data_IF_599880204085
#
_entry.id   IF_599880204085
#
_cell.length_a   1.000
_cell.length_b   1.000
_cell.length_c   1.000
_cell.angle_alpha   90.00
_cell.angle_beta   90.00
_cell.angle_gamma   90.00
#
_symmetry.space_group_name_H-M   'P 1'
#
loop_
_entity.id
_entity.type
_entity.pdbx_description
1 polymer ?
#
# COMPACT_ATOMS: atom_id res chain seq x y z
N UNK A 1 -42.23 -0.25 19.91
CA UNK A 1 -41.67 -0.18 20.67
C UNK A 1 -40.29 -0.76 20.27
N UNK A 2 -39.03 0.76 19.83
CA UNK A 2 -37.87 0.46 19.26
C UNK A 2 -37.05 0.02 20.30
N UNK A 3 -36.26 -0.85 20.59
CA UNK A 3 -34.96 -0.97 20.93
C UNK A 3 -34.17 0.23 21.20
N UNK A 4 -33.66 0.80 22.49
CA UNK A 4 -32.72 2.26 22.49
C UNK A 4 -31.48 2.04 22.45
N UNK A 5 -30.86 0.88 22.26
CA UNK A 5 -29.55 0.10 22.69
C UNK A 5 -28.85 0.36 21.08
N UNK A 6 -29.52 0.69 19.75
CA UNK A 6 -28.27 0.88 18.87
C UNK A 6 -27.58 2.33 19.15
N UNK A 7 -26.40 1.83 19.86
CA UNK A 7 -25.36 2.46 20.01
C UNK A 7 -24.67 2.88 18.46
N UNK A 8 -24.50 3.81 17.74
CA UNK A 8 -23.75 4.23 16.51
C UNK A 8 -22.31 3.95 17.03
N UNK A 9 -22.26 2.24 16.59
CA UNK A 9 -20.54 2.14 16.61
C UNK A 9 -19.78 2.98 15.11
N UNK A 10 -19.00 4.22 16.03
CA UNK A 10 -18.18 5.12 14.85
C UNK A 10 -16.88 4.27 14.81
N UNK A 11 -16.56 3.69 13.45
CA UNK A 11 -15.28 2.68 13.29
C UNK A 11 -14.35 3.62 13.54
N UNK A 12 -13.55 4.19 14.75
CA UNK A 12 -12.90 4.92 14.90
C UNK A 12 -11.22 4.48 14.60
N UNK A 13 -10.53 5.13 13.00
CA UNK A 13 -9.93 5.42 12.25
C UNK A 13 -8.67 6.08 13.63
N UNK A 14 -7.75 5.09 13.79
CA UNK A 14 -6.83 5.90 14.80
C UNK A 14 -5.08 5.72 13.79
N UNK A 15 -5.40 5.05 12.59
CA UNK A 15 -3.70 6.07 12.03
C UNK A 15 -4.60 6.79 10.98
N UNK A 16 -4.76 8.11 10.80
CA UNK A 16 -5.00 8.96 9.62
C UNK A 16 -3.69 8.84 8.97
N UNK A 17 -2.82 8.98 8.98
CA UNK A 17 -1.50 8.94 8.15
C UNK A 17 -1.33 8.01 7.49
N UNK A 18 -0.83 7.74 6.22
CA UNK A 18 0.00 6.60 5.44
C UNK A 18 1.18 6.61 6.16
N UNK A 19 2.04 5.82 6.99
CA UNK A 19 3.12 5.58 7.59
C UNK A 19 4.38 5.67 6.18
N UNK A 20 5.68 6.11 6.65
CA UNK A 20 6.79 5.77 5.38
C UNK A 20 7.05 4.71 5.34
N UNK A 21 7.35 3.94 3.78
CA UNK A 21 7.94 3.23 3.53
C UNK A 21 9.04 2.56 4.87
N UNK A 22 9.30 1.39 5.39
CA UNK A 22 10.29 1.01 5.44
C UNK A 22 11.92 1.07 5.00
N UNK A 23 12.86 1.24 5.51
CA UNK A 23 14.03 1.47 4.53
C UNK A 23 14.61 0.09 3.78
N UNK A 24 14.93 0.45 2.52
CA UNK A 24 15.09 -1.20 1.75
C UNK A 24 16.47 -0.56 1.48
N UNK A 25 17.36 -2.01 1.16
CA UNK A 25 18.53 -1.98 0.70
C UNK A 25 18.25 -3.32 0.15
N UNK A 26 18.79 -3.21 -1.40
CA UNK A 26 19.36 -4.14 -2.35
C UNK A 26 20.51 -4.73 -2.39
N UNK A 27 21.28 -5.74 -2.27
CA UNK A 27 22.95 -6.01 -2.59
C UNK A 27 23.53 -5.66 -1.43
N UNK A 28 24.95 -5.60 -1.21
CA UNK A 28 25.67 -6.11 -0.38
C UNK A 28 26.18 -4.61 0.60
N UNK A 29 26.08 -3.54 0.01
CA UNK A 29 26.17 -2.37 0.69
C UNK A 29 24.49 -1.91 1.61
N UNK A 30 24.58 -2.54 2.87
CA UNK A 30 23.44 -2.31 4.22
C UNK A 30 24.50 -2.02 5.18
N UNK A 31 23.80 -0.89 5.82
CA UNK A 31 24.26 -0.70 7.54
C UNK A 31 22.68 -1.73 8.35
N UNK A 32 22.89 -1.87 9.30
CA UNK A 32 22.37 -2.55 9.90
C UNK A 32 21.06 -2.07 10.44
N UNK A 33 19.98 -2.67 9.78
CA UNK A 33 18.50 -1.85 10.49
C UNK A 33 17.39 -2.27 9.60
N UNK A 34 17.85 -3.09 8.16
CA UNK A 34 16.32 -2.24 7.05
C UNK A 34 16.17 -4.08 6.54
N UNK A 35 15.27 -4.11 5.48
CA UNK A 35 15.25 -5.33 4.94
C UNK A 35 16.42 -5.45 3.35
N UNK A 36 17.54 -6.84 3.55
CA UNK A 36 18.02 -6.75 2.49
C UNK A 36 17.67 -7.90 1.60
N UNK A 37 17.28 -7.39 0.38
CA UNK A 37 17.15 -8.03 -0.51
C UNK A 37 18.44 -8.26 -1.27
N UNK A 38 18.73 -9.60 -1.92
CA UNK A 38 19.51 -10.43 -3.12
C UNK A 38 19.03 -9.03 -4.56
N UNK A 39 19.77 -9.12 -5.38
CA UNK A 39 19.54 -8.48 -6.56
C UNK A 39 18.56 -8.77 -7.61
N UNK A 40 18.88 -10.74 -7.56
CA UNK A 40 17.11 -11.33 -8.69
C UNK A 40 16.41 -11.36 -7.73
N UNK A 41 16.58 -11.53 -6.42
CA UNK A 41 14.73 -11.92 -5.70
C UNK A 41 14.34 -10.41 -5.56
N UNK A 42 14.92 -8.82 -5.89
CA UNK A 42 13.82 -7.83 -5.54
C UNK A 42 12.97 -7.47 -6.59
N UNK A 43 13.31 -8.44 -8.06
CA UNK A 43 11.92 -8.24 -9.19
C UNK A 43 10.91 -8.86 -8.36
N UNK A 44 10.90 -10.29 -8.44
CA UNK A 44 10.20 -11.26 -7.77
C UNK A 44 9.15 -10.82 -6.52
N UNK A 45 9.76 -10.00 -5.87
CA UNK A 45 9.38 -8.96 -4.36
C UNK A 45 8.79 -7.89 -5.40
N UNK A 46 8.90 -7.25 -5.78
CA UNK A 46 8.84 -6.24 -6.90
C UNK A 46 6.98 -6.55 -7.62
N UNK A 47 7.22 -7.74 -8.36
CA UNK A 47 5.92 -8.70 -8.87
C UNK A 47 5.39 -8.80 -7.73
N UNK A 48 5.65 -9.18 -6.80
CA UNK A 48 4.46 -9.37 -5.60
C UNK A 48 3.58 -8.56 -4.91
N UNK A 49 4.35 -7.20 -5.00
CA UNK A 49 3.30 -5.89 -4.34
C UNK A 49 3.14 -5.61 -5.64
N UNK A 50 3.01 -5.57 -6.71
CA UNK A 50 2.37 -5.20 -7.96
C UNK A 50 0.98 -5.94 -7.81
N UNK A 51 0.95 -7.35 -7.73
CA UNK A 51 -0.19 -8.00 -8.31
C UNK A 51 -0.79 -8.17 -6.77
N UNK A 52 -0.07 -7.57 -5.54
CA UNK A 52 -1.55 -6.93 -4.34
C UNK A 52 -2.07 -5.10 -5.12
N UNK A 53 -1.34 -4.79 -5.36
CA UNK A 53 -2.01 -3.42 -6.02
C UNK A 53 -2.68 -3.71 -6.70
N UNK A 54 -2.70 -4.67 -8.06
CA UNK A 54 -4.35 -4.92 -8.90
C UNK A 54 -5.34 -5.29 -7.86
N UNK A 55 -5.03 -6.19 -6.53
CA UNK A 55 -6.22 -6.77 -5.91
C UNK A 55 -7.18 -5.85 -5.23
N UNK A 56 -5.76 -4.89 -4.67
CA UNK A 56 -6.88 -3.54 -3.61
C UNK A 56 -7.06 -2.67 -4.63
N UNK A 57 -6.62 -2.64 -5.96
CA UNK A 57 -7.60 -1.90 -6.90
C UNK A 57 -9.16 -2.38 -6.85
N UNK A 58 -9.59 -3.76 -7.03
CA UNK A 58 -10.51 -4.28 -7.41
C UNK A 58 -10.95 -4.47 -6.01
N UNK A 59 -10.63 -4.43 -4.41
CA UNK A 59 -11.16 -4.24 -3.73
C UNK A 59 -11.88 -2.66 -3.23
N UNK A 60 -10.94 -1.87 -4.14
CA UNK A 60 -11.80 -0.45 -4.09
C UNK A 60 -12.80 -0.33 -4.65
N UNK A 61 -13.29 -1.14 -5.51
CA UNK A 61 -14.50 -1.22 -6.46
C UNK A 61 -15.64 -1.47 -5.62
N UNK A 62 -15.63 -2.40 -4.42
CA UNK A 62 -16.00 -3.15 -3.84
C UNK A 62 -16.54 -2.64 -2.80
N UNK A 63 -15.03 -1.61 -1.91
CA UNK A 63 -15.60 -0.71 -0.62
C UNK A 63 -16.44 0.44 -1.48
N UNK A 64 -16.27 0.86 -2.83
CA UNK A 64 -16.94 2.27 -2.95
C UNK A 64 -18.85 1.79 -3.43
N UNK A 65 -18.57 0.41 -3.93
CA UNK A 65 -20.76 0.17 -3.50
C UNK A 65 -20.70 -0.22 -2.51
N UNK A 66 -20.72 -0.60 -1.08
CA UNK A 66 -20.23 -0.58 0.31
C UNK A 66 -20.82 0.66 1.33
N UNK A 67 -19.47 1.27 0.69
CA UNK A 67 -20.01 3.34 1.12
C UNK A 67 -21.06 3.45 -0.18
N UNK A 68 -21.50 3.13 -1.07
CA UNK A 68 -22.51 3.78 -1.55
C UNK A 68 -24.34 2.77 -1.64
N UNK A 69 -24.20 2.06 -0.39
CA UNK A 69 -25.80 1.34 -0.56
C UNK A 69 -27.01 2.38 -0.05
N UNK A 70 -27.61 1.76 -1.12
CA UNK A 70 -29.20 2.79 -1.01
C UNK A 70 -29.67 1.70 -0.46
N UNK A 71 -30.85 2.99 0.36
CA UNK A 71 -32.23 2.01 0.78
C UNK A 71 -32.80 1.51 -0.33
N UNK A 72 -33.46 0.19 -0.54
CA UNK A 72 -34.72 -0.58 -1.38
C UNK A 72 -35.49 0.24 -1.00
N UNK A 73 -36.42 0.90 -0.20
CA UNK A 73 -37.63 2.05 -0.02
C UNK A 73 -37.39 3.50 0.97
N UNK A 74 -38.56 4.07 1.02
CA UNK A 74 -38.36 5.77 1.43
C UNK A 74 -39.14 4.58 2.96
N UNK A 75 -39.28 4.21 3.51
CA UNK A 75 -39.81 3.38 5.12
C UNK A 75 -38.57 3.91 6.11
N UNK A 76 -39.35 4.32 7.19
CA UNK A 76 -37.55 4.77 7.84
C UNK A 76 -37.05 3.84 8.31
N UNK A 77 -37.55 2.55 8.51
CA UNK A 77 -36.65 1.04 9.08
C UNK A 77 -35.04 1.27 7.59
N UNK A 78 -35.45 1.42 6.45
CA UNK A 78 -34.89 1.67 5.24
C UNK A 78 -33.95 2.65 5.33
N UNK A 79 -33.61 3.98 5.65
CA UNK A 79 -33.33 4.45 5.69
C UNK A 79 -32.15 4.56 6.96
N UNK A 80 -33.05 4.44 8.08
CA UNK A 80 -31.76 3.71 9.26
C UNK A 80 -30.74 3.16 8.84
N UNK A 81 -30.98 2.21 8.06
CA UNK A 81 -29.99 0.97 7.80
C UNK A 81 -28.76 1.51 6.88
N UNK A 82 -28.99 2.44 5.88
CA UNK A 82 -27.93 3.37 5.00
C UNK A 82 -27.50 4.33 5.63
N UNK A 83 -28.06 4.92 6.98
CA UNK A 83 -27.30 5.73 8.29
C UNK A 83 -26.28 5.33 8.85
N UNK A 84 -26.37 3.53 9.01
CA UNK A 84 -25.83 2.97 9.89
C UNK A 84 -24.33 2.17 8.96
N UNK A 85 -24.53 1.50 7.61
CA UNK A 85 -24.03 1.21 7.03
C UNK A 85 -22.96 1.92 6.21
N UNK A 86 -23.51 3.43 5.60
CA UNK A 86 -22.67 4.19 5.06
C UNK A 86 -21.12 4.43 5.53
N UNK A 87 -21.43 4.69 7.01
CA UNK A 87 -20.67 4.93 7.94
C UNK A 87 -19.08 4.15 7.46
N UNK A 88 -19.35 2.77 7.80
CA UNK A 88 -18.66 1.59 7.91
C UNK A 88 -17.92 1.74 6.26
N UNK A 89 -18.83 2.00 5.25
CA UNK A 89 -18.36 1.73 3.79
C UNK A 89 -17.57 2.73 3.67
N UNK A 90 -17.84 4.07 3.88
CA UNK A 90 -16.67 4.88 4.00
C UNK A 90 -15.54 4.97 4.67
N UNK A 91 -15.76 4.47 5.88
CA UNK A 91 -14.07 4.10 6.64
C UNK A 91 -13.46 2.46 5.92
N UNK A 92 -14.15 1.78 5.02
CA UNK A 92 -13.11 0.81 4.56
C UNK A 92 -12.98 1.34 3.24
N UNK A 93 -13.83 2.08 2.85
CA UNK A 93 -13.10 3.27 1.20
C UNK A 93 -11.62 3.79 1.39
N UNK A 94 -11.83 4.55 2.89
CA UNK A 94 -10.68 4.82 3.13
C UNK A 94 -9.62 4.74 3.63
N UNK A 95 -9.54 3.56 4.39
CA UNK A 95 -8.84 2.44 4.69
C UNK A 95 -8.03 1.87 3.15
N UNK A 96 -8.85 1.52 2.54
CA UNK A 96 -8.56 0.84 1.47
C UNK A 96 -7.47 1.55 0.38
N UNK A 97 -8.36 3.18 0.39
CA UNK A 97 -7.34 3.85 -0.44
C UNK A 97 -5.79 4.43 -0.04
N UNK A 98 -5.58 4.28 1.91
CA UNK A 98 -4.25 4.60 2.18
C UNK A 98 -3.23 3.10 2.16
N UNK A 99 -3.88 2.10 2.15
CA UNK A 99 -3.42 0.53 2.18
C UNK A 99 -2.66 1.15 0.30
N UNK A 100 -3.47 1.29 -0.47
CA UNK A 100 -3.24 1.53 -2.14
C UNK A 100 -2.02 2.28 -2.06
N UNK A 101 -2.00 3.76 -1.00
CA UNK A 101 -0.95 4.44 -1.11
C UNK A 101 0.49 3.95 -0.96
N UNK A 102 0.24 3.20 0.39
CA UNK A 102 1.24 2.58 1.28
C UNK A 102 2.01 1.97 0.16
N UNK A 103 1.46 1.05 -0.64
CA UNK A 103 2.15 0.04 -1.58
C UNK A 103 2.56 0.63 -2.56
N UNK A 104 1.95 1.51 -3.12
CA UNK A 104 2.58 2.28 -4.28
C UNK A 104 3.70 3.17 -3.70
N UNK A 105 4.14 3.50 -2.47
CA UNK A 105 5.03 4.40 -1.73
C UNK A 105 6.11 3.26 -1.70
N UNK A 106 5.55 1.74 -1.41
CA UNK A 106 6.63 0.98 -1.21
C UNK A 106 7.79 0.32 -2.93
N UNK A 107 6.64 0.19 -3.37
CA UNK A 107 7.11 -0.41 -5.18
C UNK A 107 7.78 0.52 -5.24
N UNK A 108 7.54 1.67 -5.36
CA UNK A 108 8.50 3.43 -5.88
C UNK A 108 9.69 2.93 -5.19
N UNK A 109 10.05 2.59 -3.74
CA UNK A 109 11.37 2.26 -3.13
C UNK A 109 12.05 1.00 -3.42
N UNK A 110 11.67 0.35 -3.63
CA UNK A 110 12.02 -0.79 -4.53
C UNK A 110 12.45 -0.94 -5.52
N UNK A 111 12.02 -0.02 -6.55
CA UNK A 111 12.40 0.36 -7.89
C UNK A 111 13.79 1.44 -8.31
N UNK A 112 13.68 2.41 -7.08
CA UNK A 112 14.48 3.15 -6.85
C UNK A 112 15.91 2.35 -5.60
N UNK A 113 15.28 1.53 -5.02
CA UNK A 113 16.86 0.69 -4.64
C UNK A 113 17.06 -0.15 -5.70
N UNK A 114 16.80 -0.74 -6.08
CA UNK A 114 16.76 -1.80 -7.69
C UNK A 114 17.90 -0.86 -8.52
N UNK A 115 17.46 0.70 -8.96
CA UNK A 115 18.15 1.61 -9.75
C UNK A 115 19.79 1.68 -9.67
N UNK A 116 19.84 2.05 -8.34
CA UNK A 116 20.89 2.45 -7.06
C UNK A 116 22.03 1.57 -7.52
N UNK A 117 21.94 0.39 -7.49
CA UNK A 117 22.64 -1.03 -7.86
C UNK A 117 23.29 -0.96 -8.67
N UNK A 118 22.10 -0.43 -9.69
CA UNK A 118 22.97 -0.35 -11.42
C UNK A 118 23.75 0.45 -11.71
N UNK A 119 23.74 1.49 -11.17
CA UNK A 119 24.55 2.18 -10.99
C UNK A 119 25.66 2.25 -10.73
N UNK A 120 25.76 1.91 -9.21
CA UNK A 120 26.88 1.92 -8.54
C UNK A 120 27.65 0.40 -8.46
N UNK A 121 27.52 -0.83 -10.05
CA UNK A 121 28.02 -1.88 -10.52
C UNK A 121 28.13 -1.22 -11.82
N UNK A 122 27.54 -0.37 -12.42
CA UNK A 122 28.33 0.60 -13.79
C UNK A 122 29.58 1.36 -13.32
N UNK A 123 29.65 1.74 -12.26
CA UNK A 123 31.17 2.52 -11.63
C UNK A 123 31.74 2.13 -11.46
N UNK A 124 31.11 1.06 -10.55
CA UNK A 124 32.45 0.28 -10.56
C UNK A 124 33.28 -0.51 -11.78
N UNK A 125 32.33 -0.79 -12.60
CA UNK A 125 32.76 -1.59 -13.64
C UNK A 125 33.75 -0.87 -14.68
N UNK A 126 33.32 0.40 -14.59
CA UNK A 126 33.97 2.06 -15.35
C UNK A 126 35.19 2.48 -14.76
N UNK A 127 35.36 2.12 -13.24
CA UNK A 127 36.34 2.18 -12.69
C UNK A 127 37.51 1.32 -12.57
N UNK A 128 36.68 0.22 -12.47
CA UNK A 128 38.00 -1.14 -12.81
C UNK A 128 38.46 -0.53 -13.96
N UNK A 129 37.68 -0.95 -15.20
CA UNK A 129 38.28 -0.92 -16.73
C UNK A 129 39.23 0.38 -16.77
N UNK A 130 39.08 1.54 -16.55
CA UNK A 130 40.12 2.80 -15.80
C UNK A 130 40.95 2.82 -15.18
N UNK A 131 41.03 1.69 -14.41
CA UNK A 131 42.25 1.30 -13.35
C UNK A 131 43.31 0.27 -14.12
N UNK A 132 42.76 -0.72 -15.51
CA UNK A 132 43.12 -1.89 -15.97
C UNK A 132 43.93 -1.59 -17.12
N UNK A 133 43.39 0.18 -17.43
CA UNK A 133 44.28 0.87 -18.68
C UNK A 133 45.63 1.37 -18.58
N UNK A 134 45.76 1.32 -17.13
CA UNK A 134 47.10 1.99 -16.61
C UNK A 134 48.69 1.29 -16.97
N UNK A 135 48.29 0.16 -17.26
CA UNK A 135 49.74 -0.58 -17.20
C UNK A 135 50.41 -1.02 -18.61
#
# INVERSE_FOLDING_TARGET
MGDPDQKTVTPTDTKKDVPPPAPIQVGDKGEAGGYKFDSDGVDGVITKWKNLLDDLQKDKAFAERIAKVRAPGKEFASGDFTKAANPSGDTLLEQTNRMITYVTNYITALENAKKGIHQGEDDAKKAVKNSGQGF
#
